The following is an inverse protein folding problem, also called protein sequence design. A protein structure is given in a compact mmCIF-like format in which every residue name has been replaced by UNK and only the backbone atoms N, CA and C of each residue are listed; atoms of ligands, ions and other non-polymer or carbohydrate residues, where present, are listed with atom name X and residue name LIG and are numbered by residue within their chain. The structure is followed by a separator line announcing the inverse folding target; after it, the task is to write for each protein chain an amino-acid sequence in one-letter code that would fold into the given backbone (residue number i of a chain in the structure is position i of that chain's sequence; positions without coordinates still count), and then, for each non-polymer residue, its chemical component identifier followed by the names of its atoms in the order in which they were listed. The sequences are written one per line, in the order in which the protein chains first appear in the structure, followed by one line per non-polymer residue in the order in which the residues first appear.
data_IF_374902907328
#
_entry.id   IF_374902907328
#
_cell.length_a   1.000
_cell.length_b   1.000
_cell.length_c   1.000
_cell.angle_alpha   90.00
_cell.angle_beta   90.00
_cell.angle_gamma   90.00
#
_symmetry.space_group_name_H-M   'P 1'
#
loop_
_entity.id
_entity.type
_entity.pdbx_description
1 polymer ?
#
# COMPACT_ATOMS: atom_id res chain seq x y z
N UNK A 1 -22.47 -40.22 16.30
CA UNK A 1 -22.90 -40.04 14.60
C UNK A 1 -22.35 -38.32 14.53
N UNK A 2 -21.42 -37.95 14.61
CA UNK A 2 -20.62 -36.38 14.01
C UNK A 2 -20.59 -35.97 12.71
N UNK A 3 -20.64 -34.93 12.75
CA UNK A 3 -20.23 -33.95 11.88
C UNK A 3 -19.19 -34.57 10.54
N UNK A 4 -18.11 -35.09 10.90
CA UNK A 4 -17.10 -35.79 10.01
C UNK A 4 -18.10 -37.37 8.99
N UNK A 5 -18.88 -37.49 9.79
CA UNK A 5 -19.84 -38.65 9.06
C UNK A 5 -20.69 -38.21 8.06
N UNK A 6 -21.44 -36.52 8.29
CA UNK A 6 -22.13 -35.64 7.69
C UNK A 6 -21.20 -35.79 6.05
N UNK A 7 -19.77 -35.00 6.77
CA UNK A 7 -19.29 -34.50 5.51
C UNK A 7 -19.13 -35.47 4.74
N UNK A 8 -18.22 -36.79 5.15
CA UNK A 8 -17.91 -37.71 4.55
C UNK A 8 -19.46 -38.42 3.52
N UNK A 9 -20.53 -38.42 4.02
CA UNK A 9 -21.52 -38.97 2.80
C UNK A 9 -22.02 -37.56 2.13
N UNK A 10 -21.14 -36.45 2.43
CA UNK A 10 -21.97 -35.55 0.83
C UNK A 10 -20.85 -35.50 0.18
N UNK A 11 -19.60 -35.45 0.49
CA UNK A 11 -18.84 -36.05 -0.32
C UNK A 11 -18.92 -37.29 -0.85
N UNK A 12 -19.40 -38.46 -0.52
CA UNK A 12 -19.34 -39.66 -1.26
C UNK A 12 -20.71 -39.56 -2.34
N UNK A 13 -21.62 -38.90 -1.85
CA UNK A 13 -22.56 -38.84 -2.84
C UNK A 13 -22.69 -37.84 -4.11
N UNK A 14 -21.68 -36.65 -3.70
CA UNK A 14 -21.19 -35.93 -4.80
C UNK A 14 -20.28 -36.86 -5.84
N UNK A 15 -18.76 -37.33 -5.23
CA UNK A 15 -18.26 -38.39 -6.17
C UNK A 15 -19.15 -39.88 -6.50
N UNK A 16 -20.05 -40.11 -6.46
CA UNK A 16 -20.59 -41.35 -7.19
C UNK A 16 -21.78 -40.28 -8.05
N UNK A 17 -21.89 -39.19 -7.93
CA UNK A 17 -22.34 -38.52 -9.48
C UNK A 17 -21.50 -37.84 -9.84
N UNK A 18 -19.99 -37.85 -9.67
CA UNK A 18 -18.86 -37.25 -10.24
C UNK A 18 -18.65 -38.33 -11.64
N UNK A 19 -18.55 -39.86 -11.45
CA UNK A 19 -17.82 -40.87 -11.87
C UNK A 19 -18.89 -40.85 -13.36
N UNK A 20 -20.61 -40.23 -12.84
CA UNK A 20 -21.05 -40.17 -14.35
C UNK A 20 -20.84 -39.02 -15.01
N UNK A 21 -19.94 -38.10 -14.77
CA UNK A 21 -19.49 -37.15 -15.81
C UNK A 21 -17.88 -37.13 -16.20
N UNK A 22 -17.52 -37.94 -16.06
CA UNK A 22 -16.50 -38.43 -17.10
C UNK A 22 -16.44 -37.50 -18.32
N UNK A 23 -16.58 -36.41 -18.42
CA UNK A 23 -16.66 -35.87 -19.74
C UNK A 23 -14.80 -35.48 -19.80
N UNK A 24 -13.88 -36.63 -20.21
CA UNK A 24 -12.88 -36.55 -20.80
C UNK A 24 -11.88 -35.32 -20.01
N UNK A 25 -10.76 -36.54 -18.64
CA UNK A 25 -10.18 -35.75 -17.91
C UNK A 25 -9.15 -34.78 -18.68
N UNK A 26 -9.15 -35.11 -19.79
CA UNK A 26 -7.89 -34.67 -20.30
C UNK A 26 -7.91 -33.00 -21.18
N UNK A 27 -8.96 -32.65 -21.11
CA UNK A 27 -9.94 -31.34 -22.18
C UNK A 27 -10.01 -30.66 -20.58
N UNK A 28 -9.89 -31.01 -19.57
CA UNK A 28 -10.28 -30.29 -18.26
C UNK A 28 -8.95 -29.56 -17.94
N UNK A 29 -7.90 -30.83 -17.91
CA UNK A 29 -6.30 -30.31 -17.70
C UNK A 29 -5.79 -29.07 -18.51
N UNK A 30 -6.32 -29.32 -19.87
CA UNK A 30 -5.74 -28.14 -21.07
C UNK A 30 -6.60 -26.36 -20.69
N UNK A 31 -7.75 -27.01 -20.03
CA UNK A 31 -8.70 -25.95 -20.22
C UNK A 31 -8.53 -25.06 -18.53
N UNK A 32 -7.60 -25.84 -17.62
CA UNK A 32 -7.09 -25.05 -16.46
C UNK A 32 -5.46 -24.89 -16.94
N UNK A 33 -4.87 -25.20 -17.99
CA UNK A 33 -3.78 -24.52 -18.10
C UNK A 33 -3.72 -23.52 -18.59
N UNK A 34 -4.81 -22.68 -19.50
CA UNK A 34 -5.16 -21.81 -20.04
C UNK A 34 -5.62 -20.62 -19.29
N UNK A 35 -6.33 -21.38 -17.97
CA UNK A 35 -6.93 -20.14 -17.25
C UNK A 35 -5.92 -19.90 -16.35
N UNK A 36 -4.87 -20.64 -15.90
CA UNK A 36 -4.49 -19.85 -14.76
C UNK A 36 -3.14 -19.17 -15.94
N UNK A 37 -2.58 -19.03 -17.19
CA UNK A 37 -2.23 -18.41 -17.75
C UNK A 37 -3.28 -16.71 -18.00
N UNK A 38 -4.04 -16.73 -18.14
CA UNK A 38 -5.05 -15.88 -18.18
C UNK A 38 -5.19 -14.93 -16.43
N UNK A 39 -5.43 -16.01 -15.52
CA UNK A 39 -4.86 -15.46 -13.73
C UNK A 39 -3.61 -15.21 -13.73
N UNK A 40 -2.43 -15.33 -14.35
CA UNK A 40 -1.01 -14.92 -14.08
C UNK A 40 -1.62 -13.47 -14.66
N UNK A 41 -1.87 -13.21 -15.91
CA UNK A 41 -1.75 -12.16 -16.50
C UNK A 41 -2.48 -10.90 -15.62
N UNK A 42 -3.83 -11.43 -14.80
CA UNK A 42 -5.12 -10.61 -14.23
C UNK A 42 -4.01 -10.34 -12.59
N UNK A 43 -3.55 -11.24 -12.75
CA UNK A 43 -2.65 -11.11 -11.21
C UNK A 43 -1.46 -9.73 -11.51
N UNK A 44 -0.69 -9.87 -12.77
CA UNK A 44 0.14 -9.15 -12.87
C UNK A 44 -0.45 -7.27 -13.31
N UNK A 45 -1.51 -7.62 -13.84
CA UNK A 45 -2.19 -6.33 -13.29
C UNK A 45 -2.76 -5.91 -12.50
N UNK A 46 -3.09 -6.68 -11.67
CA UNK A 46 -3.98 -6.24 -10.35
C UNK A 46 -2.58 -5.61 -9.12
N UNK A 47 -1.24 -6.21 -9.76
CA UNK A 47 -0.33 -6.40 -8.93
C UNK A 47 0.47 -4.62 -9.45
N UNK A 48 0.29 -4.76 -10.34
CA UNK A 48 0.44 -2.76 -10.89
C UNK A 48 -0.07 -1.83 -10.66
N UNK A 49 -1.88 -2.03 -10.56
CA UNK A 49 -2.54 -1.46 -9.65
C UNK A 49 -2.14 -1.46 -8.28
N UNK A 50 -1.82 -2.29 -7.63
CA UNK A 50 -1.44 -2.17 -6.12
C UNK A 50 -0.17 -1.22 -5.79
N UNK A 51 0.71 -1.39 -6.83
CA UNK A 51 2.27 -0.77 -7.05
C UNK A 51 1.65 1.04 -6.84
N UNK A 52 0.95 1.34 -8.05
CA UNK A 52 -0.06 2.40 -8.64
C UNK A 52 -0.67 3.07 -7.34
N UNK A 53 -1.64 2.54 -6.67
CA UNK A 53 -1.91 2.74 -5.49
C UNK A 53 -1.13 2.93 -3.86
N UNK A 54 -0.19 2.07 -4.23
CA UNK A 54 0.65 2.60 -3.20
C UNK A 54 1.60 3.58 -3.74
N UNK A 55 2.12 3.72 -4.25
CA UNK A 55 2.72 5.12 -5.14
C UNK A 55 1.98 6.24 -4.86
N UNK A 56 0.75 6.51 -4.93
CA UNK A 56 0.03 7.51 -5.35
C UNK A 56 -0.74 7.78 -3.26
N UNK A 57 -0.79 6.86 -2.94
CA UNK A 57 -1.06 6.96 -1.12
C UNK A 57 0.23 7.65 -0.74
N UNK A 58 1.20 7.00 -0.88
CA UNK A 58 2.74 7.64 -0.28
C UNK A 58 2.50 9.02 -0.60
N UNK A 59 2.96 9.44 -2.56
CA UNK A 59 2.84 10.96 -2.58
C UNK A 59 2.29 11.85 -1.85
N UNK A 60 0.18 11.00 -1.40
CA UNK A 60 -0.34 12.12 -0.64
C UNK A 60 -0.16 12.34 0.53
N UNK A 61 0.47 11.11 1.11
CA UNK A 61 1.22 11.26 2.62
C UNK A 61 2.62 12.27 2.58
N UNK A 62 3.29 12.14 1.75
CA UNK A 62 4.40 13.33 1.64
C UNK A 62 3.63 14.64 1.83
N UNK A 63 2.74 14.87 0.45
CA UNK A 63 2.43 16.08 0.62
C UNK A 63 1.74 16.53 1.78
N UNK A 64 0.49 15.84 2.51
CA UNK A 64 0.49 16.03 3.86
C UNK A 64 1.38 16.96 4.61
N UNK A 65 2.30 15.99 4.84
CA UNK A 65 3.45 15.74 5.69
C UNK A 65 3.98 17.40 5.56
N UNK A 66 4.47 17.58 3.83
CA UNK A 66 4.93 18.98 3.31
C UNK A 66 3.93 20.10 3.88
N UNK A 67 2.69 19.76 3.74
CA UNK A 67 1.76 21.34 4.11
C UNK A 67 1.66 21.47 5.40
N UNK A 68 1.63 19.87 6.68
CA UNK A 68 1.71 20.42 8.09
C UNK A 68 3.48 21.44 8.38
N UNK A 69 4.30 20.87 7.86
CA UNK A 69 5.70 21.45 8.07
C UNK A 69 5.58 22.88 7.67
N UNK A 70 4.96 23.89 6.47
CA UNK A 70 4.17 24.60 5.98
C UNK A 70 3.55 25.81 7.06
N UNK A 71 2.71 24.92 7.20
CA UNK A 71 2.05 25.76 8.29
C UNK A 71 2.25 25.72 9.82
N UNK A 72 3.25 24.93 9.92
CA UNK A 72 4.04 25.06 11.05
C UNK A 72 4.89 26.23 11.21
N UNK A 73 6.04 26.47 9.80
CA UNK A 73 6.86 27.66 9.75
C UNK A 73 5.92 28.69 9.87
N UNK A 74 4.78 29.00 8.93
CA UNK A 74 3.96 30.17 9.46
C UNK A 74 3.61 30.27 10.88
N UNK A 75 3.31 29.50 11.85
CA UNK A 75 2.73 29.44 12.89
C UNK A 75 3.93 30.07 14.03
N UNK A 76 5.01 29.33 13.62
CA UNK A 76 6.29 29.87 14.05
C UNK A 76 6.54 31.67 13.78
N UNK A 77 6.41 31.66 12.38
CA UNK A 77 6.56 33.23 11.96
C UNK A 77 5.28 34.21 12.97
N UNK A 78 4.29 33.42 12.61
CA UNK A 78 3.38 34.35 13.56
C UNK A 78 3.47 34.77 15.30
N UNK A 79 3.80 33.76 15.81
CA UNK A 79 4.47 33.97 17.15
C UNK A 79 5.61 34.86 17.50
N UNK A 80 6.20 34.98 16.26
CA UNK A 80 7.68 36.09 16.15
C UNK A 80 7.24 36.86 16.15
N UNK A 81 6.32 38.07 15.75
CA UNK A 81 5.21 38.90 15.45
C UNK A 81 4.10 39.42 16.62
N UNK A 82 4.25 37.99 17.34
CA UNK A 82 3.22 38.21 18.65
C UNK A 82 2.04 38.35 18.08
N UNK A 83 1.39 37.54 17.26
CA UNK A 83 -0.03 37.50 16.38
C UNK A 83 -0.07 35.90 16.77
N UNK A 84 -0.61 35.48 17.90
CA UNK A 84 -0.63 34.53 18.90
C UNK A 84 -1.91 34.03 17.86
N UNK A 85 -3.35 34.84 18.05
CA UNK A 85 -4.40 34.31 17.12
C UNK A 85 -4.04 33.56 15.72
N UNK A 86 -3.13 34.41 14.83
CA UNK A 86 -2.80 33.87 13.50
C UNK A 86 -2.51 32.06 13.64
N UNK A 87 -1.40 32.46 14.64
CA UNK A 87 -0.54 31.20 15.33
C UNK A 87 -1.07 29.88 15.55
N UNK A 88 -2.52 30.08 16.53
CA UNK A 88 -3.62 28.91 16.74
C UNK A 88 -4.28 28.73 15.55
N UNK A 89 -5.02 29.54 14.65
CA UNK A 89 -5.11 28.92 13.72
C UNK A 89 -4.40 28.38 12.36
N UNK A 90 -3.12 28.46 12.14
CA UNK A 90 -2.09 27.77 11.28
C UNK A 90 -2.37 26.83 12.56
N UNK A 91 -1.51 26.08 13.60
CA UNK A 91 -1.96 24.95 13.96
C UNK A 91 -2.80 24.25 14.44
N UNK A 92 -4.04 24.91 13.91
CA UNK A 92 -5.38 24.58 13.57
C UNK A 92 -5.73 23.40 12.51
N UNK A 93 -4.62 24.07 11.31
CA UNK A 93 -5.00 23.29 10.38
C UNK A 93 -3.92 22.33 10.07
N UNK A 94 -2.53 22.95 10.45
CA UNK A 94 -1.38 21.65 10.86
C UNK A 94 -2.35 20.47 11.13
N UNK A 95 -2.81 20.40 12.46
CA UNK A 95 -3.08 19.35 12.82
C UNK A 95 -4.42 18.30 11.92
N UNK A 96 -4.95 19.57 11.11
CA UNK A 96 -6.11 18.64 9.98
C UNK A 96 -5.18 18.10 8.87
N UNK A 97 -4.25 19.05 8.77
CA UNK A 97 -3.00 18.10 7.41
C UNK A 97 -2.27 17.32 7.92
N UNK A 98 -2.20 16.65 9.28
CA UNK A 98 -1.39 15.47 10.37
C UNK A 98 -2.00 14.32 10.30
N UNK A 99 -3.78 14.41 10.75
CA UNK A 99 -4.88 13.91 10.75
C UNK A 99 -5.11 13.11 9.06
N UNK A 100 -4.96 14.02 8.26
CA UNK A 100 -4.83 13.12 6.80
C UNK A 100 -3.84 12.68 5.94
N UNK A 101 -2.57 12.83 6.97
CA UNK A 101 -1.44 12.26 6.66
C UNK A 101 -0.94 10.41 7.10
N UNK A 102 -2.27 11.09 8.36
CA UNK A 102 -1.89 9.45 9.34
C UNK A 102 -3.12 8.52 9.08
N UNK A 103 -4.09 8.99 8.48
CA UNK A 103 -5.39 8.08 7.55
C UNK A 103 -4.71 7.60 6.67
N UNK A 104 -3.60 8.45 5.54
CA UNK A 104 -3.36 7.56 4.48
C UNK A 104 -2.14 6.61 4.48
N UNK A 105 -1.77 6.79 6.00
CA UNK A 105 -0.55 5.26 6.12
C UNK A 105 -1.08 4.01 6.71
N UNK A 106 -2.42 4.49 7.41
CA UNK A 106 -3.46 3.13 7.84
C UNK A 106 -3.37 2.86 9.12
N UNK A 107 -3.92 2.31 10.01
CA UNK A 107 -3.87 2.06 11.06
C UNK A 107 -2.57 1.03 11.51
N UNK A 108 -1.09 1.62 11.72
CA UNK A 108 -0.11 0.34 12.22
C UNK A 108 1.26 1.00 11.50
N UNK A 109 0.98 1.85 10.87
CA UNK A 109 2.35 2.73 10.09
C UNK A 109 2.54 3.87 11.26
N UNK A 110 4.08 3.41 12.13
CA UNK A 110 4.46 4.51 13.14
C UNK A 110 5.00 5.33 12.43
N UNK A 111 5.39 6.57 13.35
CA UNK A 111 6.11 7.82 12.66
C UNK A 111 7.31 7.39 11.59
N UNK A 112 7.30 7.33 10.15
CA UNK A 112 8.19 7.58 9.53
C UNK A 112 9.14 8.09 9.89
N UNK A 113 10.08 8.72 10.49
CA UNK A 113 11.57 9.09 10.80
C UNK A 113 11.78 9.99 9.50
N UNK A 114 12.11 10.94 9.15
CA UNK A 114 12.57 11.70 7.92
C UNK A 114 13.85 11.06 7.83
N UNK A 115 14.80 10.13 7.38
CA UNK A 115 15.92 9.52 7.46
C UNK A 115 16.03 9.86 5.69
N UNK A 116 16.88 10.67 5.44
CA UNK A 116 17.52 11.13 4.59
C UNK A 116 18.02 10.43 3.55
N UNK A 117 17.15 10.19 2.55
CA UNK A 117 18.02 10.17 0.99
C UNK A 117 19.22 11.12 0.69
N UNK A 118 20.07 11.89 1.71
CA UNK A 118 20.94 12.64 1.49
C UNK A 118 21.89 11.96 0.37
N UNK A 119 21.75 11.97 -0.50
CA UNK A 119 23.05 11.85 -1.85
C UNK A 119 24.18 11.81 -1.56
N UNK A 120 24.98 11.39 -0.73
CA UNK A 120 26.31 11.50 -0.58
C UNK A 120 27.20 11.24 -1.59
N UNK A 121 27.01 11.72 -2.72
CA UNK A 121 27.84 11.98 -4.21
C UNK A 121 28.96 12.15 -3.23
N UNK A 122 29.64 11.60 -3.20
CA UNK A 122 31.00 12.60 -2.08
C UNK A 122 32.12 12.60 -3.51
N UNK A 123 32.15 13.90 -4.12
CA UNK A 123 32.76 14.30 -5.15
C UNK A 123 34.21 13.80 -5.02
N UNK A 124 34.89 12.54 -5.53
CA UNK A 124 36.12 12.21 -6.00
C UNK A 124 37.03 12.55 -6.49
N UNK A 125 38.35 13.44 -5.84
CA UNK A 125 39.21 14.21 -6.45
C UNK A 125 40.33 13.11 -6.95
N UNK A 126 40.35 13.03 -8.00
CA UNK A 126 41.14 12.07 -8.67
C UNK A 126 42.61 13.40 -8.96
N UNK A 127 43.59 12.26 -7.80
CA UNK A 127 44.76 12.70 -7.42
C UNK A 127 45.08 14.17 -9.09
N UNK A 128 46.00 14.99 -8.80
CA UNK A 128 47.02 15.66 -9.20
C UNK A 128 48.19 14.50 -9.34
N UNK A 129 48.22 13.67 -10.14
CA UNK A 129 49.66 13.03 -10.41
C UNK A 129 50.66 13.95 -10.78
N UNK A 130 52.22 13.91 -10.37
CA UNK A 130 53.13 14.51 -10.28
C UNK A 130 53.68 14.31 -11.64
#
# INVERSE_FOLDING_TARGET
MGFFDRLSRLVRANANAAVSSMEDPAKILDQSVADMQADLVKLRQAVALAIASQKRLTSQAEQAAAQSKTWYERAELALKKGEESLAREALTRRKTFQETGNLADGPGAGPRRPGGIAQEESGCPRRKDR
#
